data_IF_700699395911
#
_entry.id   IF_700699395911
#
_cell.length_a   1.000
_cell.length_b   1.000
_cell.length_c   1.000
_cell.angle_alpha   90.00
_cell.angle_beta   90.00
_cell.angle_gamma   90.00
#
_symmetry.space_group_name_H-M   'P 1'
#
loop_
_entity.id
_entity.type
_entity.pdbx_description
1 polymer ?
#
# COMPACT_ATOMS: atom_id res chain seq x y z
N UNK A 1 10.65 5.75 20.89
CA UNK A 1 10.80 6.79 21.70
C UNK A 1 10.48 6.19 23.41
N UNK A 2 11.33 5.53 24.37
CA UNK A 2 10.81 5.80 25.83
C UNK A 2 11.13 7.28 26.48
N UNK A 3 10.24 7.33 27.21
CA UNK A 3 10.13 8.85 27.99
C UNK A 3 8.54 9.58 27.51
N UNK A 4 8.17 10.76 28.46
CA UNK A 4 7.12 11.58 27.81
C UNK A 4 7.09 12.58 26.70
N UNK A 5 7.01 12.20 25.37
CA UNK A 5 6.86 13.12 24.42
C UNK A 5 5.66 13.76 23.99
N UNK A 6 4.53 13.66 24.59
CA UNK A 6 3.08 13.99 24.66
C UNK A 6 3.47 15.67 23.87
N UNK A 7 4.65 16.36 24.57
CA UNK A 7 4.14 17.58 24.75
C UNK A 7 5.36 18.20 23.51
N UNK A 8 6.53 16.75 22.73
CA UNK A 8 7.75 16.99 21.87
C UNK A 8 7.13 17.74 20.45
N UNK A 9 7.76 19.16 20.19
CA UNK A 9 7.92 19.32 18.84
C UNK A 9 8.27 18.34 18.04
N UNK A 10 8.01 18.33 16.51
CA UNK A 10 8.16 17.70 15.07
C UNK A 10 9.94 17.65 15.14
N UNK A 11 10.64 18.79 15.50
CA UNK A 11 11.92 18.97 15.53
C UNK A 11 12.75 18.02 16.48
N UNK A 12 12.07 18.13 17.80
CA UNK A 12 12.58 17.22 18.71
C UNK A 12 12.44 16.05 19.02
N UNK A 13 11.44 15.05 18.21
CA UNK A 13 11.13 14.16 18.06
C UNK A 13 11.76 13.39 16.44
N UNK A 14 11.86 14.43 15.79
CA UNK A 14 13.38 13.77 14.76
C UNK A 14 14.51 14.01 15.05
N UNK A 15 15.19 14.58 15.87
CA UNK A 15 16.36 14.75 16.60
C UNK A 15 16.60 13.53 17.87
N UNK A 16 15.16 12.98 18.28
CA UNK A 16 15.63 11.72 19.31
C UNK A 16 15.38 10.52 18.34
N UNK A 17 14.66 10.27 17.04
CA UNK A 17 14.56 9.42 16.16
C UNK A 17 16.22 9.13 15.28
N UNK A 18 17.14 10.21 15.56
CA UNK A 18 18.00 10.58 14.26
C UNK A 18 19.40 9.71 15.16
N UNK A 19 19.07 9.68 16.75
CA UNK A 19 20.23 8.86 17.66
C UNK A 19 19.69 7.53 17.46
N UNK A 20 18.95 6.65 17.21
CA UNK A 20 18.38 5.71 16.99
C UNK A 20 18.27 5.07 15.16
N UNK A 21 18.63 6.13 14.34
CA UNK A 21 18.17 5.88 13.20
C UNK A 21 19.20 4.55 12.36
N UNK A 22 20.40 4.47 12.91
CA UNK A 22 20.99 2.97 12.62
C UNK A 22 20.72 1.76 13.08
N UNK A 23 19.69 1.71 13.82
CA UNK A 23 19.20 0.66 14.26
C UNK A 23 17.92 -0.09 13.22
N UNK A 24 17.64 0.85 12.56
CA UNK A 24 16.23 0.53 11.59
C UNK A 24 16.42 0.87 10.06
N UNK A 25 17.89 1.81 9.86
CA UNK A 25 18.70 1.48 8.17
C UNK A 25 19.99 1.11 8.57
N UNK A 26 20.17 0.82 7.43
CA UNK A 26 21.52 0.16 7.27
C UNK A 26 22.26 1.06 6.46
N UNK A 27 22.24 2.40 6.94
CA UNK A 27 22.90 3.35 6.32
C UNK A 27 23.54 4.46 7.22
N UNK A 28 24.69 5.20 6.85
CA UNK A 28 25.01 5.58 7.92
C UNK A 28 24.19 6.87 8.36
N UNK A 29 23.71 7.72 8.86
CA UNK A 29 22.62 8.68 9.44
C UNK A 29 23.06 9.72 8.56
N UNK A 30 24.46 10.39 8.04
CA UNK A 30 24.39 11.26 7.19
C UNK A 30 24.02 11.09 5.49
N UNK A 31 23.92 9.57 5.52
CA UNK A 31 23.74 9.25 3.94
C UNK A 31 22.09 9.14 4.04
N UNK A 32 21.41 9.50 5.24
CA UNK A 32 20.23 9.22 5.13
C UNK A 32 18.81 10.22 5.04
N UNK A 33 18.19 10.55 4.51
CA UNK A 33 17.02 11.79 4.40
C UNK A 33 16.12 10.87 5.26
N UNK A 34 14.91 11.13 6.49
CA UNK A 34 14.24 10.54 6.99
C UNK A 34 13.06 11.69 7.26
N UNK A 35 11.76 11.07 7.58
CA UNK A 35 11.01 11.80 8.70
C UNK A 35 9.97 11.03 9.61
N UNK A 36 9.35 11.77 10.36
CA UNK A 36 8.85 10.89 11.44
C UNK A 36 7.55 11.76 11.94
N UNK A 37 6.77 10.78 11.98
CA UNK A 37 4.73 11.34 12.29
C UNK A 37 4.68 10.46 14.20
N UNK A 38 4.36 11.55 14.83
CA UNK A 38 3.79 10.70 16.08
C UNK A 38 2.62 9.76 15.55
N UNK A 39 2.43 8.36 16.50
CA UNK A 39 1.03 7.21 16.23
C UNK A 39 0.58 7.61 17.42
N UNK A 40 1.02 6.94 18.39
CA UNK A 40 0.72 6.56 19.76
C UNK A 40 1.60 7.70 20.54
N UNK A 41 0.91 8.03 21.66
CA UNK A 41 1.82 8.79 22.85
C UNK A 41 1.10 8.63 24.51
N UNK A 42 2.15 7.90 25.51
CA UNK A 42 1.78 7.34 26.43
C UNK A 42 2.41 8.60 27.41
N UNK A 43 2.25 8.76 28.76
CA UNK A 43 3.23 8.72 29.82
C UNK A 43 4.44 8.56 29.97
N UNK A 44 4.95 7.47 29.21
CA UNK A 44 6.22 6.46 29.22
C UNK A 44 6.50 6.50 28.02
N UNK A 45 6.37 6.76 26.63
CA UNK A 45 6.56 6.08 25.78
C UNK A 45 5.85 7.17 24.28
N UNK A 46 6.62 6.94 23.44
CA UNK A 46 6.06 7.84 21.82
C UNK A 46 6.32 6.52 21.01
N UNK A 47 5.21 6.21 20.14
CA UNK A 47 5.42 5.39 19.12
C UNK A 47 5.33 6.46 17.98
N UNK A 48 6.23 5.98 16.49
CA UNK A 48 6.46 7.31 15.55
C UNK A 48 6.74 6.31 14.28
N UNK A 49 6.17 6.89 13.67
CA UNK A 49 5.99 5.93 11.96
C UNK A 49 7.10 7.15 11.84
N UNK A 50 8.33 6.18 11.25
CA UNK A 50 9.54 6.68 10.28
C UNK A 50 9.54 6.57 8.71
N UNK A 51 9.47 6.92 7.88
CA UNK A 51 10.32 6.84 6.59
C UNK A 51 11.24 7.68 6.62
N UNK A 52 12.12 6.55 5.49
CA UNK A 52 13.58 7.25 5.26
C UNK A 52 14.33 6.42 4.04
N UNK A 53 14.78 7.12 3.64
CA UNK A 53 15.28 6.84 1.77
C UNK A 53 16.66 7.11 2.43
N UNK A 54 18.09 6.35 1.12
CA UNK A 54 19.01 7.11 0.62
C UNK A 54 18.82 8.65 0.22
N UNK A 55 19.72 9.46 0.81
CA UNK A 55 19.99 10.95 0.46
C UNK A 55 20.12 11.09 -1.02
N UNK A 56 20.94 9.91 -1.47
CA UNK A 56 21.55 10.35 -3.10
C UNK A 56 20.30 10.29 -3.68
N UNK A 57 19.54 8.76 -3.28
CA UNK A 57 18.24 9.05 -4.27
C UNK A 57 17.32 10.05 -4.34
N UNK A 58 16.97 10.72 -3.04
CA UNK A 58 16.03 11.82 -3.06
C UNK A 58 16.80 13.15 -3.89
N UNK A 59 18.22 13.42 -3.66
CA UNK A 59 18.79 14.55 -4.62
C UNK A 59 19.03 14.49 -5.78
N UNK A 60 19.45 12.49 -6.75
CA UNK A 60 19.33 12.61 -7.94
C UNK A 60 17.86 12.92 -8.22
N UNK A 61 16.90 12.58 -7.62
CA UNK A 61 14.96 12.69 -8.13
C UNK A 61 14.80 14.00 -8.09
N UNK A 62 15.31 15.32 -7.09
CA UNK A 62 15.21 16.36 -7.11
C UNK A 62 16.09 16.94 -8.34
N UNK A 63 17.23 16.72 -8.53
CA UNK A 63 18.05 17.16 -9.84
C UNK A 63 17.31 16.81 -11.23
N UNK A 64 16.61 15.59 -11.53
CA UNK A 64 16.11 15.30 -12.45
C UNK A 64 14.40 15.91 -12.80
N UNK A 65 13.74 16.15 -11.98
CA UNK A 65 12.56 17.21 -11.54
C UNK A 65 13.02 18.41 -12.28
N UNK A 66 13.96 19.11 -11.26
CA UNK A 66 14.79 20.43 -11.85
C UNK A 66 14.67 20.86 -13.20
N UNK A 67 15.58 19.68 -13.50
CA UNK A 67 16.01 20.01 -15.05
C UNK A 67 14.95 19.77 -15.74
N UNK A 68 13.97 19.12 -15.77
CA UNK A 68 12.75 18.94 -16.25
C UNK A 68 11.92 20.31 -16.10
N UNK A 69 12.11 21.10 -15.14
CA UNK A 69 11.25 22.88 -15.13
C UNK A 69 10.21 21.88 -14.09
N UNK A 70 10.32 20.87 -13.37
CA UNK A 70 9.17 21.04 -12.37
C UNK A 70 9.49 21.32 -11.06
N UNK A 71 8.83 22.00 -10.53
CA UNK A 71 9.19 22.45 -8.77
C UNK A 71 8.23 21.30 -8.05
N UNK A 72 9.57 20.67 -7.17
CA UNK A 72 9.04 19.30 -6.30
C UNK A 72 8.43 20.27 -5.21
N UNK A 73 7.51 20.18 -4.41
CA UNK A 73 6.59 20.80 -2.96
C UNK A 73 6.89 19.99 -2.30
N UNK A 74 7.37 18.66 -2.45
CA UNK A 74 7.56 17.43 -1.03
C UNK A 74 7.40 16.09 -2.13
N UNK A 75 8.40 15.20 -1.52
CA UNK A 75 8.42 13.72 -1.74
C UNK A 75 7.96 12.58 -0.38
N UNK A 76 7.25 11.88 -0.52
CA UNK A 76 6.54 11.34 0.42
C UNK A 76 6.85 9.95 0.14
N UNK A 77 6.51 8.60 1.35
CA UNK A 77 6.90 7.50 0.53
C UNK A 77 5.12 6.95 0.11
N UNK A 78 4.60 6.25 -0.74
CA UNK A 78 3.48 6.31 -1.57
C UNK A 78 2.72 5.19 -0.26
N UNK A 79 2.87 4.70 0.68
CA UNK A 79 2.35 4.24 1.60
C UNK A 79 1.77 5.62 2.28
N UNK A 80 2.19 6.33 2.37
CA UNK A 80 1.31 7.67 3.17
C UNK A 80 -0.08 8.30 2.05
N UNK A 81 0.93 8.46 0.81
CA UNK A 81 -0.09 8.60 0.22
C UNK A 81 -1.53 7.65 -0.57
N UNK A 82 -1.35 6.55 -0.54
CA UNK A 82 -1.63 5.58 -1.04
C UNK A 82 -2.96 5.18 0.35
N UNK A 83 -2.62 5.83 1.41
CA UNK A 83 -3.77 5.57 2.34
C UNK A 83 -4.10 6.95 2.73
N UNK A 84 -3.81 7.81 2.58
CA UNK A 84 -4.13 9.45 1.98
C UNK A 84 -5.84 9.30 1.31
N UNK A 85 -5.69 8.15 0.12
CA UNK A 85 -6.15 8.20 -0.97
C UNK A 85 -7.73 7.25 -0.65
N UNK A 86 -7.14 6.39 0.13
CA UNK A 86 -8.27 5.49 0.39
C UNK A 86 -9.10 5.03 1.91
N UNK A 87 -8.09 5.74 2.62
CA UNK A 87 -8.50 6.14 3.97
C UNK A 87 -9.49 6.97 4.36
N UNK A 88 -10.85 6.93 4.42
CA UNK A 88 -11.59 8.45 5.27
C UNK A 88 -10.85 9.49 6.15
N UNK A 89 -10.92 10.53 6.41
CA UNK A 89 -10.10 11.40 7.00
C UNK A 89 -10.43 11.43 8.39
N UNK A 90 -11.61 10.88 9.27
CA UNK A 90 -11.98 10.59 10.08
C UNK A 90 -11.65 8.55 10.21
N UNK A 91 -11.79 8.04 9.78
CA UNK A 91 -11.56 6.47 10.26
C UNK A 91 -10.65 6.39 11.03
N UNK A 92 -10.68 5.35 11.92
CA UNK A 92 -10.00 4.87 12.66
C UNK A 92 -9.68 3.18 12.60
N UNK A 93 -10.65 3.01 11.54
CA UNK A 93 -10.24 1.84 11.44
C UNK A 93 -8.81 1.04 11.09
N UNK A 94 -8.39 -0.28 11.24
CA UNK A 94 -7.04 -1.07 10.77
C UNK A 94 -7.23 -1.95 9.74
N UNK A 95 -6.48 -1.26 8.61
CA UNK A 95 -7.25 -1.96 7.81
C UNK A 95 -5.52 -2.66 7.10
N UNK A 96 -5.75 -3.74 6.11
CA UNK A 96 -4.80 -4.43 5.53
C UNK A 96 -4.87 -3.63 3.62
N UNK A 97 -4.21 -2.85 3.49
CA UNK A 97 -4.44 -2.36 1.58
C UNK A 97 -2.97 -3.04 1.57
N UNK A 98 -4.02 -3.71 0.19
CA UNK A 98 -3.30 -4.80 -0.57
C UNK A 98 -3.11 -4.38 -2.01
N UNK A 99 -2.14 -3.51 -2.65
CA UNK A 99 -1.87 -2.82 -3.86
C UNK A 99 -1.28 -3.82 -4.69
N UNK A 100 -1.94 -4.65 -6.05
CA UNK A 100 -1.54 -5.12 -6.88
C UNK A 100 -1.21 -4.56 -8.27
N UNK A 101 0.04 -4.56 -7.98
CA UNK A 101 1.01 -3.07 -9.25
C UNK A 101 1.01 -4.27 -10.23
N UNK A 102 1.88 -3.74 -11.08
CA UNK A 102 2.37 -4.49 -13.01
C UNK A 102 3.53 -5.48 -11.99
N UNK A 103 4.57 -5.11 -11.68
CA UNK A 103 5.36 -6.11 -11.08
C UNK A 103 5.55 -6.08 -9.63
N UNK A 104 5.28 -5.67 -8.89
CA UNK A 104 4.75 -5.87 -7.35
C UNK A 104 3.69 -5.84 -6.69
N UNK A 105 3.16 -6.22 -5.68
CA UNK A 105 2.40 -6.13 -4.83
C UNK A 105 2.67 -5.60 -3.23
N UNK A 106 2.14 -4.40 -3.17
CA UNK A 106 2.42 -3.83 -1.84
C UNK A 106 1.69 -4.43 -0.75
N UNK A 107 2.01 -4.55 0.79
CA UNK A 107 1.19 -4.68 1.83
C UNK A 107 1.52 -3.60 2.76
N UNK A 108 0.67 -3.31 3.16
CA UNK A 108 0.53 -1.78 3.90
C UNK A 108 -1.03 -1.86 5.24
N UNK A 109 -0.35 -2.48 6.46
CA UNK A 109 -1.21 -2.17 7.66
C UNK A 109 -0.86 -0.68 8.28
N UNK A 110 -2.60 -0.08 8.16
CA UNK A 110 -2.75 1.61 8.25
C UNK A 110 -3.96 1.29 8.90
N UNK A 111 -3.63 1.99 9.86
CA UNK A 111 -4.45 2.69 10.95
C UNK A 111 -5.08 3.88 10.78
N UNK A 112 -6.21 4.33 10.24
CA UNK A 112 -7.16 5.51 9.96
C UNK A 112 -6.42 5.93 8.57
N UNK A 113 -5.64 7.15 8.37
CA UNK A 113 -4.80 7.42 7.54
C UNK A 113 -3.12 6.94 7.72
N UNK A 114 -2.59 6.42 8.95
CA UNK A 114 -1.10 6.70 9.73
C UNK A 114 -0.97 4.96 8.92
N UNK A 115 0.14 4.84 8.33
CA UNK A 115 0.54 3.26 7.76
C UNK A 115 1.47 3.07 9.20
N UNK A 116 1.59 1.88 9.35
CA UNK A 116 1.82 1.07 10.39
C UNK A 116 2.74 0.37 10.06
N UNK A 117 2.74 -0.70 8.73
CA UNK A 117 3.87 -1.51 8.64
C UNK A 117 3.37 -1.22 7.04
N UNK A 118 4.65 -1.57 6.41
CA UNK A 118 4.79 -1.78 5.08
C UNK A 118 5.64 -2.66 4.45
N UNK A 119 5.24 -3.76 2.88
CA UNK A 119 5.89 -4.40 2.52
C UNK A 119 5.94 -4.56 1.32
N UNK A 120 6.99 -5.24 0.37
CA UNK A 120 7.16 -5.14 -0.90
C UNK A 120 7.49 -6.52 -1.41
N UNK A 121 6.27 -7.11 -2.13
CA UNK A 121 6.57 -8.62 -2.70
C UNK A 121 7.06 -8.61 -4.03
N UNK A 122 8.20 -9.15 -4.67
CA UNK A 122 8.33 -9.28 -5.94
C UNK A 122 7.51 -10.08 -6.69
N UNK A 123 6.06 -9.83 -6.99
CA UNK A 123 5.40 -10.37 -7.44
C UNK A 123 4.22 -9.26 -7.57
N UNK A 124 4.07 -9.85 -9.38
CA UNK A 124 2.95 -8.16 -9.40
C UNK A 124 1.63 -9.03 -10.79
N UNK A 125 1.01 -8.06 -10.86
CA UNK A 125 -0.07 -8.84 -12.01
C UNK A 125 0.83 -8.86 -14.03
N UNK A 126 1.93 -8.69 -13.87
CA UNK A 126 2.86 -9.30 -14.88
C UNK A 126 2.65 -10.87 -15.02
N UNK A 127 2.96 -11.56 -13.51
CA UNK A 127 3.27 -12.79 -13.06
C UNK A 127 2.37 -13.78 -13.65
N UNK A 128 1.22 -12.99 -13.52
CA UNK A 128 -0.33 -13.41 -13.76
C UNK A 128 -0.02 -13.60 -15.59
N UNK A 129 -0.03 -12.36 -15.91
CA UNK A 129 0.03 -12.59 -17.82
C UNK A 129 0.33 -13.28 -17.92
N UNK A 130 2.24 -13.18 -17.75
CA UNK A 130 3.16 -14.40 -18.14
C UNK A 130 2.83 -16.21 -17.97
N UNK A 131 1.81 -15.87 -16.63
CA UNK A 131 0.81 -17.54 -16.47
C UNK A 131 0.19 -17.89 -17.75
N UNK A 132 -0.81 -16.87 -18.41
CA UNK A 132 -1.37 -16.75 -19.27
C UNK A 132 -1.29 -16.68 -20.78
N UNK A 133 0.01 -16.29 -20.70
CA UNK A 133 0.97 -16.39 -21.92
C UNK A 133 1.35 -17.82 -22.32
N UNK A 134 2.17 -18.33 -21.03
CA UNK A 134 2.35 -19.67 -21.20
C UNK A 134 1.74 -20.66 -21.72
N UNK A 135 0.43 -19.93 -20.73
CA UNK A 135 -0.78 -21.74 -20.59
C UNK A 135 -1.46 -21.35 -22.29
N UNK A 136 -1.86 -20.51 -23.08
CA UNK A 136 -2.65 -20.43 -24.13
C UNK A 136 -1.49 -20.38 -25.05
N UNK A 137 -0.23 -19.97 -24.94
CA UNK A 137 0.86 -19.68 -25.60
C UNK A 137 0.32 -18.16 -27.04
N UNK A 138 -0.32 -17.66 -26.55
CA UNK A 138 -0.82 -15.96 -26.81
C UNK A 138 0.21 -14.99 -26.58
N UNK A 139 0.16 -14.09 -27.16
CA UNK A 139 0.98 -12.31 -26.74
C UNK A 139 0.67 -11.74 -25.37
N UNK A 140 1.93 -11.32 -25.13
CA UNK A 140 1.05 -10.39 -23.74
C UNK A 140 -0.03 -9.35 -23.34
N UNK A 141 -0.26 -9.19 -25.00
CA UNK A 141 -1.84 -7.83 -25.09
C UNK A 141 -2.76 -8.88 -24.58
N UNK A 142 -3.13 -10.26 -25.92
CA UNK A 142 -3.89 -11.26 -25.78
C UNK A 142 -4.08 -11.60 -24.08
N UNK A 143 -3.18 -11.83 -23.62
CA UNK A 143 -3.07 -12.54 -22.37
C UNK A 143 -3.82 -11.67 -21.05
N UNK A 144 -3.26 -10.04 -21.06
CA UNK A 144 -3.81 -9.08 -20.57
C UNK A 144 -5.53 -9.30 -20.85
N UNK A 145 -5.83 -9.15 -21.99
CA UNK A 145 -7.27 -9.26 -22.26
C UNK A 145 -8.05 -10.47 -21.72
N UNK A 146 -7.55 -11.81 -21.80
CA UNK A 146 -7.73 -12.98 -21.60
C UNK A 146 -7.91 -12.74 -19.90
N UNK A 147 -6.95 -11.96 -19.69
CA UNK A 147 -6.87 -12.26 -17.59
C UNK A 147 -7.72 -11.30 -17.19
N UNK A 148 -8.29 -10.08 -17.93
CA UNK A 148 -9.16 -9.46 -17.97
C UNK A 148 -10.53 -9.65 -18.11
N UNK A 149 -10.84 -10.41 -19.02
CA UNK A 149 -12.62 -11.04 -19.42
C UNK A 149 -12.86 -12.41 -18.40
N UNK A 150 -12.00 -13.22 -18.02
CA UNK A 150 -12.12 -14.62 -17.64
C UNK A 150 -11.51 -14.86 -15.91
N UNK A 151 -11.05 -13.92 -15.43
CA UNK A 151 -10.30 -13.49 -13.97
C UNK A 151 -10.00 -15.46 -13.36
N UNK A 152 -10.40 -14.75 -12.18
CA UNK A 152 -10.29 -16.17 -11.23
C UNK A 152 -11.73 -17.17 -11.50
N UNK A 153 -12.91 -16.96 -12.04
CA UNK A 153 -14.12 -17.42 -11.90
C UNK A 153 -14.13 -18.94 -13.05
N UNK A 154 -14.52 -19.90 -11.90
CA UNK A 154 -14.52 -21.20 -12.25
C UNK A 154 -15.32 -21.67 -13.71
N UNK A 155 -15.50 -22.34 -14.17
CA UNK A 155 -15.97 -23.20 -15.28
C UNK A 155 -15.62 -24.14 -15.60
N UNK A 156 -16.31 -25.05 -16.51
CA UNK A 156 -15.72 -26.30 -17.06
C UNK A 156 -15.07 -26.43 -17.73
N UNK A 157 -14.63 -25.38 -18.64
CA UNK A 157 -13.87 -25.14 -20.05
C UNK A 157 -12.43 -23.89 -19.09
N UNK A 158 -12.61 -23.90 -18.37
CA UNK A 158 -11.68 -22.92 -17.61
C UNK A 158 -10.54 -23.73 -16.46
N UNK A 159 -11.13 -24.77 -16.16
CA UNK A 159 -10.33 -25.21 -14.63
C UNK A 159 -8.90 -25.08 -14.52
N UNK A 160 -7.92 -25.46 -16.53
CA UNK A 160 -6.84 -25.43 -16.20
C UNK A 160 -6.08 -24.02 -16.49
N UNK A 161 -7.43 -23.04 -16.56
CA UNK A 161 -6.76 -21.82 -16.85
C UNK A 161 -6.55 -21.27 -15.16
N UNK A 162 -7.69 -21.67 -14.53
CA UNK A 162 -7.87 -20.54 -12.92
C UNK A 162 -6.62 -21.85 -12.41
N UNK A 163 -6.68 -22.65 -12.71
CA UNK A 163 -5.16 -23.37 -11.99
C UNK A 163 -4.44 -22.56 -12.26
N UNK A 164 -3.60 -22.38 -13.37
CA UNK A 164 -2.61 -22.18 -13.83
C UNK A 164 -2.55 -20.41 -13.00
N UNK A 165 -3.60 -20.01 -12.96
CA UNK A 165 -3.76 -18.36 -12.00
C UNK A 165 -3.50 -18.70 -10.85
N UNK A 166 -4.00 -19.89 -10.32
CA UNK A 166 -3.92 -20.21 -8.47
C UNK A 166 -2.36 -19.93 -8.12
N UNK A 167 -1.98 -20.44 -9.42
CA UNK A 167 -0.31 -21.24 -8.64
C UNK A 167 0.30 -19.54 -8.40
N UNK A 168 0.00 -18.50 -9.07
CA UNK A 168 1.33 -17.31 -9.09
C UNK A 168 -0.27 -16.33 -7.57
N UNK A 169 -1.21 -16.39 -7.64
CA UNK A 169 -1.83 -15.78 -6.67
C UNK A 169 -1.98 -16.38 -5.22
N UNK A 170 -1.61 -18.00 -5.22
CA UNK A 170 -1.50 -18.87 -3.81
C UNK A 170 -0.32 -18.37 -3.75
N UNK A 171 0.61 -17.71 -4.09
CA UNK A 171 2.36 -16.96 -3.60
C UNK A 171 2.03 -15.53 -3.41
N UNK A 172 0.82 -15.09 -3.83
CA UNK A 172 0.75 -13.82 -3.36
C UNK A 172 0.31 -14.22 -1.69
N UNK A 173 -0.73 -15.14 -1.73
CA UNK A 173 -1.82 -15.05 -0.64
C UNK A 173 -0.70 -15.67 0.42
N UNK A 174 0.09 -16.64 0.40
CA UNK A 174 1.03 -16.83 1.43
C UNK A 174 1.86 -16.03 1.74
N UNK A 175 2.29 -14.84 1.06
CA UNK A 175 2.92 -13.87 1.62
C UNK A 175 2.16 -13.08 2.56
N UNK A 176 0.79 -13.13 2.23
CA UNK A 176 0.05 -11.85 2.65
C UNK A 176 -0.41 -12.54 3.98
N UNK A 177 -0.24 -14.00 4.05
CA UNK A 177 -0.73 -14.71 5.10
C UNK A 177 -0.07 -14.59 6.86
N UNK A 178 1.09 -14.96 5.59
CA UNK A 178 2.17 -14.62 6.60
C UNK A 178 2.62 -13.09 7.87
N UNK A 179 2.22 -11.72 6.38
CA UNK A 179 2.21 -10.82 7.37
C UNK A 179 1.00 -10.76 8.34
N UNK A 180 -0.06 -10.62 7.49
CA UNK A 180 -1.11 -10.97 8.41
C UNK A 180 -1.44 -11.53 9.52
N UNK A 181 -0.62 -12.88 9.72
CA UNK A 181 -0.93 -13.65 10.90
C UNK A 181 0.57 -12.93 11.93
N UNK A 182 1.41 -12.48 11.73
CA UNK A 182 2.42 -11.42 12.48
C UNK A 182 2.03 -10.47 12.69
N UNK A 183 1.01 -9.59 12.01
CA UNK A 183 0.56 -8.46 12.77
C UNK A 183 -0.46 -8.59 13.89
N UNK A 184 -1.40 -9.21 13.56
CA UNK A 184 -2.34 -10.04 14.39
C UNK A 184 -1.90 -10.46 15.82
N UNK A 185 -0.89 -11.44 15.41
CA UNK A 185 -0.01 -12.21 16.33
C UNK A 185 0.52 -10.81 17.72
N UNK A 186 0.99 -9.42 17.12
CA UNK A 186 1.16 -8.75 17.99
C UNK A 186 -0.24 -7.95 18.63
N UNK A 187 -1.07 -7.67 18.05
CA UNK A 187 -2.04 -6.75 18.51
C UNK A 187 -2.57 -7.96 19.49
N UNK A 188 -2.60 -9.36 19.37
CA UNK A 188 -3.56 -10.19 20.13
C UNK A 188 -2.21 -9.95 21.74
N UNK A 189 -1.01 -10.15 21.39
CA UNK A 189 -0.02 -9.63 22.67
C UNK A 189 -0.19 -8.59 23.39
N UNK A 190 -1.32 -7.61 23.50
CA UNK A 190 -1.34 -6.38 24.15
C UNK A 190 -0.74 -5.58 23.55
N UNK A 191 0.50 -5.38 22.53
CA UNK A 191 1.19 -4.42 22.06
C UNK A 191 0.28 -3.12 21.19
N UNK A 192 1.06 -2.18 21.17
CA UNK A 192 0.33 -0.63 20.18
C UNK A 192 0.04 -1.62 18.82
N UNK A 193 -0.68 -2.33 18.37
CA UNK A 193 -1.26 -3.03 17.40
C UNK A 193 -2.53 -3.59 17.24
N UNK A 194 -3.75 -2.61 16.89
CA UNK A 194 -4.51 -2.90 16.33
C UNK A 194 -4.97 -3.64 15.67
N UNK A 195 -6.16 -4.54 15.75
CA UNK A 195 -7.06 -5.99 14.60
C UNK A 195 -6.73 -5.40 12.97
N UNK A 196 -6.39 -6.36 12.70
CA UNK A 196 -6.73 -5.84 10.81
C UNK A 196 -8.65 -6.35 11.19
N UNK A 197 -9.79 -5.18 10.87
CA UNK A 197 -10.59 -5.49 10.12
C UNK A 197 -11.06 -5.69 8.91
N UNK A 198 -10.21 -5.33 8.23
CA UNK A 198 -10.99 -5.34 6.70
C UNK A 198 -9.52 -4.98 5.61
N UNK A 199 -9.70 -6.34 4.92
CA UNK A 199 -9.31 -5.59 3.56
C UNK A 199 -9.36 -4.92 2.32
N UNK A 200 -8.59 -3.61 1.87
CA UNK A 200 -8.93 -3.00 1.06
C UNK A 200 -7.49 -3.93 -0.29
N UNK A 201 -8.14 -3.70 -1.34
CA UNK A 201 -7.21 -4.41 -2.94
C UNK A 201 -7.63 -3.04 -3.36
N UNK A 202 -6.27 -2.66 -4.14
CA UNK A 202 -5.98 -1.52 -5.31
C UNK A 202 -4.72 -1.96 -5.63
N UNK A 203 -4.48 -1.11 -6.94
CA UNK A 203 -3.62 -0.94 -8.15
C UNK A 203 -4.52 -1.50 -9.03
N UNK A 204 -3.39 -1.74 -10.12
CA UNK A 204 -4.23 -2.07 -11.65
C UNK A 204 -4.44 -3.32 -12.32
N UNK A 205 -4.27 -5.07 -11.05
CA UNK A 205 -4.41 -5.96 -11.24
C UNK A 205 -5.56 -6.31 -9.67
N UNK A 206 -5.81 -4.90 -8.77
CA UNK A 206 -6.75 -5.14 -8.19
C UNK A 206 -8.02 -5.83 -8.96
N UNK A 207 -8.56 -5.40 -10.03
CA UNK A 207 -9.62 -5.56 -10.66
C UNK A 207 -9.95 -6.94 -11.58
N UNK A 208 -9.20 -8.01 -11.66
CA UNK A 208 -9.22 -9.55 -11.94
C UNK A 208 -10.45 -10.13 -11.30
N UNK A 209 -11.44 -10.56 -11.72
CA UNK A 209 -12.80 -10.74 -11.60
C UNK A 209 -12.31 -12.54 -10.64
N UNK A 210 -12.67 -12.49 -9.47
CA UNK A 210 -12.70 -13.27 -8.53
C UNK A 210 -12.23 -13.44 -7.42
N UNK A 211 -10.88 -12.35 -7.93
CA UNK A 211 -9.58 -12.19 -6.94
C UNK A 211 -9.95 -11.28 -5.02
N UNK A 212 -10.60 -10.57 -5.00
CA UNK A 212 -11.63 -10.21 -4.04
C UNK A 212 -12.52 -11.33 -3.18
N UNK A 213 -13.21 -12.22 -3.87
CA UNK A 213 -13.58 -13.39 -3.04
C UNK A 213 -12.93 -14.35 -2.77
N UNK A 214 -12.01 -14.44 -3.46
CA UNK A 214 -10.55 -15.50 -3.40
C UNK A 214 -9.86 -14.78 -1.74
N UNK A 215 -9.62 -13.63 -1.76
CA UNK A 215 -8.49 -13.27 -0.51
C UNK A 215 -9.46 -13.14 0.60
N UNK A 216 -10.99 -13.17 0.35
CA UNK A 216 -11.68 -12.79 1.29
C UNK A 216 -12.30 -14.22 2.29
N UNK A 217 -11.85 -15.47 0.92
CA UNK A 217 -12.37 -16.60 1.70
C UNK A 217 -10.64 -17.01 2.34
N UNK A 218 -9.65 -16.60 1.98
CA UNK A 218 -8.34 -17.35 2.20
C UNK A 218 -7.97 -16.66 3.27
N UNK A 219 -8.18 -15.18 3.55
CA UNK A 219 -7.81 -14.25 4.28
C UNK A 219 -8.64 -14.47 5.88
N UNK A 220 -10.01 -14.75 5.78
CA UNK A 220 -11.17 -14.67 6.52
C UNK A 220 -11.69 -13.32 7.15
N UNK A 221 -11.25 -12.35 6.20
CA UNK A 221 -11.58 -11.28 6.44
C UNK A 221 -12.15 -9.89 5.32
N UNK A 222 -13.25 -9.61 5.65
CA UNK A 222 -14.00 -8.86 4.58
C UNK A 222 -12.94 -8.31 3.48
N UNK A 223 -12.96 -8.55 2.23
CA UNK A 223 -12.42 -8.19 0.91
C UNK A 223 -13.00 -6.99 0.81
N UNK A 224 -12.65 -5.48 0.16
CA UNK A 224 -13.46 -4.40 -1.05
C UNK A 224 -12.29 -4.13 -1.86
N UNK A 225 -12.88 -3.71 -2.90
CA UNK A 225 -12.26 -2.89 -3.56
C UNK A 225 -12.28 -1.52 -3.15
N UNK A 226 -10.89 -0.71 -3.48
CA UNK A 226 -10.24 0.76 -2.77
C UNK A 226 -11.22 1.73 -3.38
N UNK A 227 -11.78 2.72 -2.69
CA UNK A 227 -12.37 4.44 -3.40
C UNK A 227 -11.49 5.14 -3.53
N UNK A 228 -10.47 5.37 -4.34
CA UNK A 228 -9.16 6.42 -4.23
C UNK A 228 -9.90 7.99 -4.55
N UNK A 229 -11.54 8.12 -4.96
CA UNK A 229 -12.48 8.55 -4.55
C UNK A 229 -12.62 9.62 -3.21
N UNK A 230 -12.62 8.36 -1.91
CA UNK A 230 -13.43 8.83 -0.26
C UNK A 230 -12.86 10.42 -0.45
N UNK A 231 -12.11 10.75 -0.58
CA UNK A 231 -11.34 11.90 0.17
C UNK A 231 -11.42 13.31 -0.54
N UNK A 232 -12.35 12.74 -2.06
CA UNK A 232 -12.57 13.58 -3.34
C UNK A 232 -13.83 14.60 -2.60
N UNK A 233 -14.71 15.83 -3.56
CA UNK A 233 -15.54 16.03 -3.56
C UNK A 233 -16.58 14.93 -3.94
N UNK A 234 -17.90 15.14 -3.10
CA UNK A 234 -19.23 14.34 -3.33
C UNK A 234 -19.68 14.31 -4.41
N UNK A 235 -19.72 12.66 -5.00
CA UNK A 235 -19.85 12.74 -6.51
C UNK A 235 -21.14 12.80 -6.32
N UNK A 236 -22.38 13.83 -6.21
CA UNK A 236 -23.40 14.58 -6.14
C UNK A 236 -22.88 15.62 -6.78
N UNK A 237 -21.65 16.66 -6.96
CA UNK A 237 -21.36 17.72 -6.91
C UNK A 237 -19.88 17.36 -8.16
N UNK A 238 -19.39 16.06 -8.37
CA UNK A 238 -18.24 16.10 -9.10
C UNK A 238 -17.94 14.53 -9.67
N UNK A 239 -18.42 14.77 -10.68
CA UNK A 239 -17.85 13.16 -11.57
C UNK A 239 -16.69 13.18 -11.91
N UNK A 240 -15.83 11.93 -11.27
CA UNK A 240 -14.57 11.64 -11.71
C UNK A 240 -14.42 11.67 -13.09
N UNK A 241 -13.60 12.05 -14.26
CA UNK A 241 -13.50 11.58 -15.08
C UNK A 241 -12.43 10.34 -15.60
N UNK A 242 -12.36 9.36 -15.22
CA UNK A 242 -11.83 7.94 -14.60
C UNK A 242 -13.11 6.99 -14.19
N UNK A 243 -13.40 5.91 -14.64
CA UNK A 243 -13.58 4.84 -14.82
C UNK A 243 -13.14 4.26 -13.13
N UNK A 244 -13.88 3.65 -12.65
CA UNK A 244 -13.63 3.56 -11.11
C UNK A 244 -12.53 2.26 -11.11
N UNK A 245 -12.97 1.19 -11.83
CA UNK A 245 -12.05 -0.04 -12.23
C UNK A 245 -10.52 0.71 -12.51
N UNK A 246 -9.94 1.58 -12.78
CA UNK A 246 -9.29 2.31 -13.92
C UNK A 246 -8.82 2.98 -12.65
N UNK A 247 -8.96 3.73 -12.23
CA UNK A 247 -9.17 4.69 -11.44
C UNK A 247 -8.11 4.01 -9.90
N UNK A 248 -8.67 2.61 -9.43
CA UNK A 248 -7.29 1.92 -8.59
C UNK A 248 -5.92 2.16 -9.10
N UNK A 249 -5.60 1.99 -10.08
CA UNK A 249 -4.17 2.41 -10.66
C UNK A 249 -3.74 3.59 -10.44
N UNK A 250 -4.01 4.60 -9.85
CA UNK A 250 -4.12 6.18 -9.29
C UNK A 250 -4.06 6.04 -7.86
N UNK A 251 -4.09 5.42 -6.91
CA UNK A 251 -4.48 5.16 -5.71
C UNK A 251 -3.23 6.12 -5.16
N UNK A 252 -2.33 6.06 -5.19
CA UNK A 252 -0.53 6.52 -4.80
C UNK A 252 -0.70 8.21 -5.42
N UNK A 253 -1.10 8.35 -6.68
CA UNK A 253 -1.09 9.48 -7.48
C UNK A 253 -2.27 10.37 -7.22
N UNK A 254 -3.22 10.34 -6.66
CA UNK A 254 -4.35 10.60 -6.02
C UNK A 254 -4.28 11.67 -4.92
N UNK A 255 -3.59 10.01 -3.73
CA UNK A 255 -3.13 10.31 -2.56
C UNK A 255 -2.35 11.52 -2.53
N UNK A 256 -0.89 11.97 -3.51
CA UNK A 256 -0.07 12.80 -3.46
C UNK A 256 -0.68 13.83 -3.58
N UNK A 257 -1.61 14.36 -4.62
CA UNK A 257 -2.39 15.51 -5.07
C UNK A 257 -3.75 15.77 -3.83
N UNK A 258 -3.86 15.08 -2.71
CA UNK A 258 -4.85 15.04 -1.87
C UNK A 258 -3.66 15.89 -0.49
N UNK A 259 -2.66 15.99 -0.76
CA UNK A 259 -1.53 16.19 0.48
C UNK A 259 -1.83 17.78 0.58
N UNK A 260 -1.98 18.66 0.07
CA UNK A 260 -1.76 19.91 0.14
C UNK A 260 -3.55 20.31 0.64
N UNK A 261 -4.66 19.22 0.41
CA UNK A 261 -5.85 19.91 0.68
C UNK A 261 -6.60 18.70 1.86
N UNK A 262 -5.56 18.58 2.89
CA UNK A 262 -5.66 18.28 4.27
C UNK A 262 -6.18 19.11 5.40
N UNK A 263 -6.37 20.51 5.44
CA UNK A 263 -6.61 21.50 5.87
C UNK A 263 -7.94 21.81 6.41
#
# INVERSE_FOLDING_TARGET
LEGDHRTASSVELRALTEQHIDEYIPLPPTEVAFDVTPVIATETSMTVAGVGYARRVIEESLATLDEAGIVTRAIESETFSTARALMPRASRETVLIIDIGKTTTKLMVVTGQTPRFATTLDIGGHALTQAVMKHFGVTEEEAKHVKAEKGLVSGTEQDEYVATMLITVSAIREEILRRLEYWQGRAQAGTDHEPVERVILTGGNATVRGLPEYFETALKLPVVLGDVFTNLASRDVWLPPLDYMESLAYATAIGLALRDHQH
#
